data_IF_656112079191
#
_entry.id   IF_656112079191
#
_cell.length_a   1.000
_cell.length_b   1.000
_cell.length_c   1.000
_cell.angle_alpha   90.00
_cell.angle_beta   90.00
_cell.angle_gamma   90.00
#
_symmetry.space_group_name_H-M   'P 1'
#
loop_
_entity.id
_entity.type
_entity.pdbx_description
1 polymer ?
#
# COMPACT_ATOMS: atom_id res chain seq x y z
N UNK A 1 24.17 -0.72 3.24
CA UNK A 1 22.94 -0.62 1.92
C UNK A 1 22.15 -1.29 2.32
N UNK A 2 20.72 -1.32 2.05
CA UNK A 2 19.44 -2.13 2.23
C UNK A 2 19.74 -3.41 1.46
N UNK A 3 19.46 -3.32 0.19
CA UNK A 3 19.51 -4.85 -0.31
C UNK A 3 21.43 -5.04 -0.86
N UNK A 4 21.46 -6.16 -0.15
CA UNK A 4 22.66 -7.16 -1.00
C UNK A 4 23.22 -7.03 -2.02
N UNK A 5 24.33 -7.06 -2.53
CA UNK A 5 24.86 -6.64 -4.29
C UNK A 5 24.04 -7.99 -4.52
N UNK A 6 23.91 -9.43 -3.93
CA UNK A 6 23.55 -10.63 -4.82
C UNK A 6 21.89 -10.35 -4.99
N UNK A 7 21.50 -9.77 -4.24
CA UNK A 7 20.18 -9.43 -4.35
C UNK A 7 19.88 -8.57 -5.00
N UNK A 8 20.35 -7.75 -5.13
CA UNK A 8 20.50 -5.90 -6.30
C UNK A 8 20.57 -6.77 -7.71
N UNK A 9 21.50 -7.86 -7.77
CA UNK A 9 21.84 -8.22 -9.33
C UNK A 9 20.96 -9.36 -9.66
N UNK A 10 20.58 -10.16 -8.72
CA UNK A 10 19.41 -11.05 -9.09
C UNK A 10 17.71 -10.08 -9.46
N UNK A 11 18.03 -8.58 -8.76
CA UNK A 11 16.38 -8.31 -9.27
C UNK A 11 16.72 -7.28 -10.40
N UNK A 12 18.00 -6.72 -10.42
CA UNK A 12 18.37 -6.40 -12.18
C UNK A 12 18.14 -7.36 -13.66
N UNK A 13 18.40 -8.66 -12.88
CA UNK A 13 18.59 -9.60 -13.87
C UNK A 13 16.98 -10.19 -14.59
N UNK A 14 16.02 -9.58 -13.84
CA UNK A 14 14.75 -10.06 -13.81
C UNK A 14 14.35 -8.67 -14.56
N UNK A 15 14.72 -7.67 -15.07
CA UNK A 15 14.23 -6.51 -15.75
C UNK A 15 12.93 -6.59 -15.73
N UNK A 16 12.07 -6.75 -14.77
CA UNK A 16 10.49 -6.30 -14.30
C UNK A 16 10.64 -5.22 -13.66
N UNK A 17 9.23 -4.26 -13.60
CA UNK A 17 8.80 -3.02 -12.71
C UNK A 17 8.73 -3.84 -11.69
N UNK A 18 8.99 -2.71 -10.67
CA UNK A 18 8.86 -2.87 -9.36
C UNK A 18 8.41 -2.13 -8.57
N UNK A 19 7.01 -2.51 -7.68
CA UNK A 19 6.43 -1.81 -6.74
C UNK A 19 7.11 -1.90 -5.23
N UNK A 20 7.31 -0.55 -4.42
CA UNK A 20 7.34 -0.52 -3.22
C UNK A 20 6.17 -0.45 -2.47
N UNK A 21 5.25 -0.87 -1.66
CA UNK A 21 4.45 -1.35 -1.12
C UNK A 21 4.33 -0.44 0.53
N UNK A 22 3.48 0.34 0.88
CA UNK A 22 3.29 1.22 1.91
C UNK A 22 2.48 0.26 2.73
N UNK A 23 2.32 -0.14 4.30
CA UNK A 23 1.77 -0.33 5.35
C UNK A 23 -0.12 -0.41 5.05
N UNK A 24 -0.11 1.21 4.73
CA UNK A 24 -1.69 1.33 4.34
C UNK A 24 -2.09 0.98 3.06
N UNK A 25 -1.49 0.67 2.10
CA UNK A 25 -1.60 0.14 0.65
C UNK A 25 -1.76 -1.38 1.06
N UNK A 26 -1.20 -1.91 1.70
CA UNK A 26 -1.10 -3.09 1.35
C UNK A 26 -2.04 -3.75 2.84
N UNK A 27 -2.57 -2.78 3.97
CA UNK A 27 -4.04 -3.47 4.35
C UNK A 27 -5.23 -2.55 3.86
N UNK A 28 -5.29 -1.64 3.12
CA UNK A 28 -6.45 -1.57 2.17
C UNK A 28 -7.49 -2.84 1.85
N UNK A 29 -6.25 -4.47 1.17
CA UNK A 29 -6.92 -5.55 1.01
C UNK A 29 -7.84 -5.98 2.02
N UNK A 30 -7.18 -5.88 3.00
CA UNK A 30 -8.27 -6.15 4.13
C UNK A 30 -8.93 -4.74 4.99
N UNK A 31 -9.53 -4.26 4.48
CA UNK A 31 -9.96 -2.95 5.00
C UNK A 31 -11.45 -2.95 4.59
N UNK A 32 -12.02 -1.91 5.33
CA UNK A 32 -13.81 -1.92 5.38
C UNK A 32 -13.86 -1.43 3.79
N UNK A 33 -14.73 -2.68 3.51
CA UNK A 33 -15.19 -2.41 1.53
C UNK A 33 -16.68 -1.40 1.69
N UNK A 34 -17.33 -0.96 2.89
CA UNK A 34 -18.16 0.17 2.71
C UNK A 34 -17.60 1.47 3.25
N UNK A 35 -16.32 2.02 2.71
CA UNK A 35 -15.81 3.19 2.44
C UNK A 35 -16.31 3.22 1.00
N UNK A 36 -16.43 4.18 0.70
CA UNK A 36 -16.52 4.95 -0.58
C UNK A 36 -15.31 4.76 -1.34
N UNK A 37 -13.97 4.79 -0.61
CA UNK A 37 -12.88 5.33 -1.10
C UNK A 37 -12.59 3.46 -1.90
N UNK A 38 -12.99 2.75 -1.60
CA UNK A 38 -12.60 1.54 -1.98
C UNK A 38 -13.63 1.72 -3.16
N UNK A 39 -13.04 1.28 -4.11
CA UNK A 39 -13.02 0.93 -5.63
C UNK A 39 -13.17 -0.49 -5.69
N UNK A 40 -13.77 -0.87 -6.85
CA UNK A 40 -13.82 -2.25 -7.58
C UNK A 40 -12.63 -2.22 -8.48
N UNK A 41 -12.30 -0.95 -9.26
CA UNK A 41 -11.12 -1.17 -10.17
C UNK A 41 -9.89 -1.03 -9.44
N UNK A 42 -9.50 -0.71 -7.94
CA UNK A 42 -8.33 -0.25 -7.10
C UNK A 42 -7.86 -1.80 -7.03
N UNK A 43 -9.45 -2.75 -6.64
CA UNK A 43 -9.21 -3.88 -5.97
C UNK A 43 -8.76 -4.75 -7.22
N UNK A 44 -9.01 -4.50 -8.13
CA UNK A 44 -8.88 -6.13 -9.40
C UNK A 44 -7.16 -5.50 -10.03
N UNK A 45 -7.14 -4.01 -9.69
CA UNK A 45 -5.75 -3.90 -10.15
C UNK A 45 -5.06 -4.70 -9.02
N UNK A 46 -4.98 -4.26 -7.70
CA UNK A 46 -4.36 -4.86 -6.81
C UNK A 46 -4.14 -7.02 -7.23
N UNK A 47 -5.06 -6.85 -7.03
CA UNK A 47 -4.95 -8.87 -7.33
C UNK A 47 -4.99 -8.87 -8.95
N UNK A 48 -4.52 -8.31 -9.74
CA UNK A 48 -3.98 -8.37 -11.31
C UNK A 48 -2.36 -8.33 -10.74
N UNK A 49 -1.74 -7.10 -10.14
CA UNK A 49 -0.55 -7.02 -9.79
C UNK A 49 -0.20 -8.29 -9.05
N UNK A 50 -0.62 -8.35 -7.53
CA UNK A 50 -0.36 -9.60 -6.93
C UNK A 50 0.12 -10.85 -7.96
N UNK A 51 -1.05 -11.35 -9.00
CA UNK A 51 -0.94 -12.43 -10.09
C UNK A 51 0.41 -12.24 -10.09
N UNK A 52 0.72 -10.81 -11.08
CA UNK A 52 1.82 -10.81 -11.99
C UNK A 52 3.13 -11.09 -10.58
N UNK A 53 3.25 -10.84 -9.53
CA UNK A 53 4.19 -11.06 -8.43
C UNK A 53 4.76 -12.26 -8.27
N UNK A 54 3.11 -13.19 -8.35
CA UNK A 54 3.47 -14.35 -7.87
C UNK A 54 3.64 -15.34 -9.27
N UNK A 55 3.40 -14.83 -10.13
CA UNK A 55 4.01 -15.88 -11.78
C UNK A 55 5.85 -15.22 -11.39
N UNK A 56 6.28 -14.61 -10.70
CA UNK A 56 7.67 -14.48 -10.37
C UNK A 56 8.43 -13.46 -11.27
N UNK A 57 7.94 -13.22 -12.66
CA UNK A 57 8.54 -12.29 -13.73
C UNK A 57 8.00 -10.87 -14.58
N UNK A 58 6.89 -10.84 -13.71
CA UNK A 58 5.81 -10.12 -13.96
C UNK A 58 5.77 -8.95 -12.99
N UNK A 59 6.47 -9.12 -11.99
CA UNK A 59 6.30 -7.76 -10.88
C UNK A 59 7.39 -7.77 -10.01
N UNK A 60 7.95 -7.08 -9.66
CA UNK A 60 8.76 -7.17 -8.33
C UNK A 60 8.37 -6.54 -7.15
N UNK A 61 7.73 -7.23 -6.29
CA UNK A 61 6.97 -6.61 -5.04
C UNK A 61 8.40 -6.21 -3.97
N UNK A 62 8.51 -5.19 -3.50
CA UNK A 62 9.86 -4.45 -2.60
C UNK A 62 8.70 -3.74 -1.16
N UNK A 63 9.06 -4.61 0.00
CA UNK A 63 8.29 -4.26 1.48
C UNK A 63 9.72 -4.24 2.40
N UNK A 64 9.30 -2.96 2.62
CA UNK A 64 10.55 -2.80 3.93
C UNK A 64 10.06 -2.93 5.05
N UNK A 65 11.23 -3.59 6.53
CA UNK A 65 11.10 -4.30 6.77
C UNK A 65 10.00 -3.63 7.84
N UNK A 66 10.18 -1.95 8.24
CA UNK A 66 9.25 -1.36 9.05
C UNK A 66 7.90 -1.82 8.38
N UNK A 67 7.57 -1.98 6.96
CA UNK A 67 6.23 -2.19 6.93
C UNK A 67 5.57 -3.68 6.93
N UNK A 68 6.73 -4.43 7.16
CA UNK A 68 6.04 -6.29 7.71
C UNK A 68 6.01 -5.90 9.14
N UNK A 69 6.99 -5.49 10.23
CA UNK A 69 6.37 -4.92 11.71
C UNK A 69 5.14 -4.16 11.86
N UNK A 70 5.01 -3.07 11.06
CA UNK A 70 3.55 -2.43 11.00
C UNK A 70 2.18 -3.34 10.96
N UNK A 71 1.99 -3.90 9.74
CA UNK A 71 1.10 -5.29 9.11
C UNK A 71 1.10 -6.14 10.16
N UNK A 72 2.16 -6.59 10.82
CA UNK A 72 2.17 -8.03 12.10
C UNK A 72 1.46 -7.25 13.41
N UNK A 73 1.83 -5.66 13.74
CA UNK A 73 1.01 -5.23 14.56
C UNK A 73 -0.58 -4.78 14.54
N UNK A 74 -0.98 -4.63 13.32
CA UNK A 74 -1.75 -3.98 13.41
C UNK A 74 -3.45 -4.65 12.63
N UNK A 75 -2.87 -5.95 11.99
CA UNK A 75 -3.39 -6.59 10.83
C UNK A 75 -4.75 -6.88 12.27
N UNK A 76 -4.48 -7.55 13.24
CA UNK A 76 -5.56 -7.78 14.18
C UNK A 76 -6.81 -6.74 14.05
N UNK A 77 -6.15 -5.45 14.32
CA UNK A 77 -7.03 -4.69 14.85
C UNK A 77 -7.89 -4.22 13.50
N UNK A 78 -7.07 -3.82 12.24
CA UNK A 78 -8.04 -3.54 11.44
C UNK A 78 -8.97 -4.77 10.51
N UNK A 79 -9.04 -5.53 10.88
CA UNK A 79 -9.75 -7.25 10.64
C UNK A 79 -10.90 -6.96 11.11
N UNK A 80 -10.52 -6.63 12.79
CA UNK A 80 -11.70 -6.27 13.84
C UNK A 80 -12.99 -5.18 13.29
N UNK A 81 -11.94 -4.08 12.90
CA UNK A 81 -13.05 -2.91 12.60
C UNK A 81 -13.46 -3.20 11.46
N UNK A 82 -12.54 -3.85 10.06
CA UNK A 82 -13.44 -3.95 9.08
C UNK A 82 -14.49 -5.25 9.40
N UNK A 83 -14.44 -6.25 10.52
CA UNK A 83 -15.49 -6.96 10.83
C UNK A 83 -17.05 -6.44 11.03
N UNK A 84 -16.42 -5.14 12.18
CA UNK A 84 -17.50 -4.66 13.03
C UNK A 84 -18.42 -3.49 11.80
N UNK A 85 -17.36 -2.86 10.96
CA UNK A 85 -17.88 -2.38 9.89
C UNK A 85 -19.22 -2.81 9.26
N UNK A 86 -18.38 -3.88 8.46
CA UNK A 86 -18.95 -4.82 7.63
C UNK A 86 -20.68 -5.41 8.54
N UNK A 87 -20.59 -5.61 9.70
CA UNK A 87 -21.74 -6.01 10.57
C UNK A 87 -22.78 -4.63 10.57
N UNK A 88 -22.56 -3.99 11.24
CA UNK A 88 -22.84 -2.38 11.12
C UNK A 88 -23.71 -1.75 9.97
N UNK A 89 -22.91 -1.88 8.93
CA UNK A 89 -23.91 -1.97 7.50
C UNK A 89 -25.07 -3.33 7.37
N UNK A 90 -24.92 -4.38 7.28
CA UNK A 90 -25.98 -5.16 7.42
C UNK A 90 -26.92 -5.26 8.01
N UNK A 91 -26.20 -4.80 9.39
CA UNK A 91 -27.96 -4.62 10.55
C UNK A 91 -28.46 -3.18 9.58
N UNK A 92 -27.70 -2.32 9.33
CA UNK A 92 -27.97 -0.72 8.54
C UNK A 92 -29.40 -1.29 7.74
N UNK A 93 -29.10 -2.39 6.66
CA UNK A 93 -29.44 -2.41 5.14
C UNK A 93 -30.58 -3.28 6.06
N UNK A 94 -30.60 -4.30 6.57
CA UNK A 94 -31.76 -4.99 7.22
C UNK A 94 -32.33 -3.90 7.60
N UNK A 95 -32.58 -2.79 8.51
CA UNK A 95 -32.99 -2.06 9.29
C UNK A 95 -34.30 -1.29 8.30
N UNK A 96 -33.58 -0.67 7.38
CA UNK A 96 -33.76 0.34 5.78
C UNK A 96 -35.26 -1.12 5.70
N UNK A 97 -34.46 -2.29 4.60
CA UNK A 97 -35.30 -2.89 3.99
C UNK A 97 -37.18 -3.30 4.66
N UNK A 98 -36.47 -3.74 6.55
CA UNK A 98 -37.93 -3.80 7.17
C UNK A 98 -38.83 -2.83 7.43
N UNK A 99 -37.89 -1.39 7.58
CA UNK A 99 -39.31 -0.64 6.76
C UNK A 99 -39.63 0.22 5.67
N UNK A 100 -39.05 -0.17 4.91
CA UNK A 100 -39.71 -0.27 3.47
C UNK A 100 -40.61 -1.16 3.41
N UNK A 101 -40.90 -2.69 3.72
CA UNK A 101 -41.54 -3.60 3.55
C UNK A 101 -42.82 -3.25 4.65
N UNK A 102 -42.52 -2.50 6.10
CA UNK A 102 -43.59 -1.75 6.65
C UNK A 102 -44.84 -0.84 5.93
N UNK A 103 -43.95 -0.40 4.54
CA UNK A 103 -44.49 1.41 4.08
C UNK A 103 -44.97 0.21 2.60
N UNK A 104 -45.07 -1.37 2.31
CA UNK A 104 -45.62 -1.81 0.86
C UNK A 104 -44.79 -1.98 -0.09
N UNK A 105 -43.02 -1.57 0.11
CA UNK A 105 -42.25 -2.36 -0.73
C UNK A 105 -42.29 -4.02 -0.97
N UNK A 106 -42.13 -4.70 -2.20
CA UNK A 106 -41.81 -5.75 -1.88
C UNK A 106 -40.21 -6.11 -2.65
N UNK A 107 -40.14 -7.74 -2.41
CA UNK A 107 -39.11 -8.17 -2.73
C UNK A 107 -38.48 -8.68 -1.24
N UNK A 108 -36.99 -9.06 -1.42
CA UNK A 108 -35.88 -9.49 -1.07
C UNK A 108 -34.72 -8.68 -0.96
N UNK A 109 -34.26 -8.86 -0.08
CA UNK A 109 -32.95 -8.06 0.99
C UNK A 109 -31.58 -8.99 0.30
N UNK A 110 -30.71 -9.42 -0.46
CA UNK A 110 -30.11 -9.95 -0.80
C UNK A 110 -28.41 -10.01 -0.70
N UNK A 111 -27.96 -9.57 0.87
CA UNK A 111 -26.98 -9.33 1.21
C UNK A 111 -25.70 -10.28 1.52
N UNK A 112 -26.27 -11.80 2.09
CA UNK A 112 -25.96 -12.34 2.23
C UNK A 112 -24.23 -12.89 1.97
N UNK A 113 -24.12 -12.62 0.43
CA UNK A 113 -22.75 -12.76 -0.14
C UNK A 113 -21.62 -11.46 0.20
N UNK A 114 -22.14 -10.49 1.21
CA UNK A 114 -20.99 -9.90 1.34
C UNK A 114 -20.80 -10.69 2.60
N UNK A 115 -20.96 -11.41 3.48
CA UNK A 115 -20.95 -12.51 4.96
C UNK A 115 -19.59 -13.52 4.62
N UNK A 116 -18.16 -12.97 5.79
CA UNK A 116 -17.26 -13.67 5.27
C UNK A 116 -16.53 -12.84 4.41
N UNK A 117 -16.72 -11.79 4.37
CA UNK A 117 -15.85 -11.02 3.40
C UNK A 117 -14.09 -10.85 4.02
N UNK A 118 -14.16 -10.43 5.22
CA UNK A 118 -13.02 -10.03 5.74
C UNK A 118 -12.04 -11.15 5.79
N UNK A 119 -12.85 -12.89 6.26
CA UNK A 119 -11.85 -13.99 5.86
C UNK A 119 -11.66 -13.92 4.46
N UNK A 120 -12.42 -13.93 3.77
CA UNK A 120 -11.57 -13.89 2.19
C UNK A 120 -10.40 -12.95 1.92
N UNK A 121 -10.65 -11.87 2.55
CA UNK A 121 -9.75 -10.63 2.23
C UNK A 121 -8.39 -11.17 2.77
N UNK A 122 -8.24 -11.85 3.85
CA UNK A 122 -7.20 -12.16 4.55
C UNK A 122 -5.95 -12.70 4.16
N UNK A 123 -5.99 -13.95 3.30
CA UNK A 123 -5.45 -15.07 2.62
C UNK A 123 -4.67 -13.87 0.83
N UNK A 124 -5.48 -12.72 0.78
CA UNK A 124 -4.58 -11.85 0.14
C UNK A 124 -3.60 -11.28 0.27
N UNK A 125 -3.58 -10.61 1.80
CA UNK A 125 -2.87 -10.10 2.49
C UNK A 125 -1.64 -10.88 2.88
N UNK A 126 -2.04 -12.32 3.01
CA UNK A 126 -1.21 -13.13 3.39
C UNK A 126 -0.30 -13.36 2.24
N UNK A 127 -0.61 -13.57 0.89
CA UNK A 127 -0.22 -13.58 -0.55
C UNK A 127 0.83 -12.24 -0.88
N UNK A 128 0.17 -11.44 -0.50
CA UNK A 128 1.36 -10.24 -0.48
C UNK A 128 2.26 -9.75 0.44
N UNK A 129 2.16 -10.87 1.40
CA UNK A 129 3.21 -10.78 2.35
C UNK A 129 4.54 -12.00 1.57
N UNK A 130 3.82 -13.05 1.10
CA UNK A 130 4.67 -13.85 0.17
C UNK A 130 5.35 -13.60 -0.91
N UNK A 131 4.92 -12.57 -1.45
CA UNK A 131 5.55 -12.91 -3.01
C UNK A 131 6.80 -10.94 -2.65
N UNK A 132 6.14 -10.52 -1.55
CA UNK A 132 6.99 -9.36 -0.98
C UNK A 132 8.59 -9.67 -0.79
N UNK A 133 9.38 -8.74 -1.36
CA UNK A 133 10.97 -9.23 -0.97
C UNK A 133 11.52 -8.37 -0.04
N UNK A 134 11.87 -8.50 1.02
CA UNK A 134 11.90 -7.85 2.31
C UNK A 134 12.91 -6.61 2.50
N UNK A 135 12.94 -5.73 2.24
CA UNK A 135 13.94 -4.48 1.91
C UNK A 135 14.42 -4.52 3.73
N UNK A 136 15.98 -5.08 4.08
CA UNK A 136 16.01 -5.02 5.65
C UNK A 136 16.69 -4.03 5.97
N UNK A 137 16.44 -3.54 7.70
CA UNK A 137 16.81 -2.08 7.68
C UNK A 137 18.46 -2.12 7.81
N UNK A 138 18.75 -0.60 7.58
CA UNK A 138 20.03 -0.09 7.75
C UNK A 138 19.88 1.15 8.32
N UNK A 139 21.35 0.94 9.41
CA UNK A 139 21.66 2.50 10.38
C UNK A 139 21.59 3.50 10.01
N UNK A 140 22.24 3.74 7.99
CA UNK A 140 22.35 4.67 7.32
C UNK A 140 20.25 5.45 6.94
N UNK A 141 19.61 4.51 6.65
CA UNK A 141 18.24 4.84 6.40
C UNK A 141 17.72 5.31 7.71
N UNK A 142 18.13 4.72 8.96
CA UNK A 142 17.32 5.17 10.53
C UNK A 142 17.78 6.95 10.24
N UNK A 143 19.39 6.62 9.92
CA UNK A 143 19.73 8.16 10.39
C UNK A 143 19.15 9.28 9.37
N UNK A 144 19.38 9.17 8.28
CA UNK A 144 18.52 9.74 6.95
C UNK A 144 16.94 10.29 7.53
N UNK A 145 15.88 8.70 7.61
CA UNK A 145 14.86 9.23 8.29
C UNK A 145 14.56 10.04 9.69
N UNK A 146 15.69 10.26 10.77
CA UNK A 146 16.07 10.54 11.94
C UNK A 146 16.04 12.08 11.12
N UNK A 147 16.74 12.65 10.54
CA UNK A 147 17.12 13.63 9.75
C UNK A 147 15.84 14.48 9.12
N UNK A 148 15.28 13.52 8.03
CA UNK A 148 13.73 13.80 7.93
C UNK A 148 13.05 14.65 8.88
N UNK A 149 13.05 14.23 9.95
CA UNK A 149 12.25 14.23 10.72
C UNK A 149 12.37 15.52 11.28
N UNK A 150 13.63 15.61 11.57
CA UNK A 150 14.12 17.05 12.36
C UNK A 150 14.16 18.35 11.15
N UNK A 151 14.29 17.93 10.24
CA UNK A 151 14.20 19.33 9.05
C UNK A 151 12.75 19.27 8.47
N UNK A 152 11.78 18.84 9.38
CA UNK A 152 10.35 18.47 9.08
C UNK A 152 9.86 18.05 7.28
N UNK A 153 10.47 17.10 6.79
CA UNK A 153 10.34 16.59 5.33
C UNK A 153 9.79 15.80 5.34
N UNK A 154 8.28 15.67 4.25
CA UNK A 154 7.79 14.81 3.84
C UNK A 154 7.95 13.75 3.81
N UNK A 155 7.60 12.62 4.67
CA UNK A 155 6.30 12.31 4.91
C UNK A 155 6.30 13.28 6.71
N UNK A 156 7.06 13.43 7.21
CA UNK A 156 7.17 14.40 8.58
C UNK A 156 7.08 15.70 9.10
N UNK A 157 6.01 15.92 9.79
CA UNK A 157 5.44 17.28 10.14
C UNK A 157 5.82 17.69 10.81
N UNK A 158 5.99 19.44 11.40
CA UNK A 158 6.03 19.27 12.81
C UNK A 158 4.43 19.14 13.66
N UNK A 159 5.03 18.43 15.01
CA UNK A 159 4.11 17.97 16.00
C UNK A 159 3.47 16.88 15.72
N UNK A 160 4.20 15.91 14.82
CA UNK A 160 3.80 14.23 14.16
C UNK A 160 4.41 13.40 14.34
N UNK A 161 4.38 12.06 15.32
CA UNK A 161 4.97 11.39 15.25
C UNK A 161 5.00 10.66 13.46
N UNK A 162 6.01 10.68 13.29
CA UNK A 162 6.06 10.44 11.58
C UNK A 162 7.83 9.70 11.47
N UNK A 163 8.66 8.67 12.24
CA UNK A 163 9.68 8.74 12.21
C UNK A 163 9.58 7.42 11.47
N UNK A 164 8.54 6.37 11.75
CA UNK A 164 8.16 5.26 11.30
C UNK A 164 7.41 4.86 9.25
N UNK A 165 6.92 5.87 8.86
CA UNK A 165 6.96 6.60 7.66
C UNK A 165 7.69 7.05 7.05
N UNK A 166 8.81 7.70 7.54
CA UNK A 166 10.59 8.37 7.18
C UNK A 166 11.23 7.45 7.01
N UNK A 167 11.50 6.09 7.75
CA UNK A 167 11.72 4.79 7.44
C UNK A 167 11.57 4.08 6.08
N UNK A 168 9.91 3.92 6.27
CA UNK A 168 9.91 3.23 4.84
C UNK A 168 10.60 4.13 3.80
N UNK A 169 10.00 5.53 3.57
CA UNK A 169 10.27 5.89 2.44
C UNK A 169 11.89 6.13 2.31
N UNK A 170 12.48 6.21 3.20
CA UNK A 170 14.16 6.07 3.02
C UNK A 170 14.67 4.81 2.78
N UNK A 171 13.99 3.46 3.20
CA UNK A 171 14.66 2.35 2.61
C UNK A 171 14.15 2.45 1.27
N UNK A 172 12.94 2.54 0.97
CA UNK A 172 12.64 2.54 -0.52
C UNK A 172 13.45 3.65 -2.09
N UNK A 173 13.82 4.91 -1.43
CA UNK A 173 14.74 5.90 -2.06
C UNK A 173 15.86 5.15 -1.90
N UNK A 174 16.51 3.94 -0.64
CA UNK A 174 17.82 3.75 -0.79
C UNK A 174 17.90 2.64 -1.88
N UNK A 175 17.01 1.32 -1.68
CA UNK A 175 16.68 0.71 -2.88
C UNK A 175 16.69 0.95 -4.21
N UNK A 176 15.77 1.98 -4.30
CA UNK A 176 15.66 2.45 -5.76
C UNK A 176 17.14 2.51 -6.26
N UNK A 177 17.79 3.42 -5.46
CA UNK A 177 19.20 4.08 -5.95
C UNK A 177 20.05 2.92 -5.86
N UNK A 178 19.83 2.13 -5.35
CA UNK A 178 21.07 0.87 -5.34
C UNK A 178 20.61 0.33 -6.77
N UNK A 179 19.73 0.20 -6.58
CA UNK A 179 18.66 -0.88 -7.98
C UNK A 179 19.26 0.06 -9.21
N UNK A 180 18.87 1.20 -9.63
CA UNK A 180 19.52 1.95 -10.75
C UNK A 180 21.16 2.35 -11.44
N UNK A 181 21.85 2.06 -9.27
CA UNK A 181 23.28 1.95 -9.98
C UNK A 181 23.72 1.15 -10.08
N UNK A 182 22.70 0.26 -10.12
CA UNK A 182 23.24 -1.45 -11.05
C UNK A 182 22.43 -1.47 -12.64
N UNK A 183 21.95 -0.81 -12.99
CA UNK A 183 21.28 -0.48 -14.20
C UNK A 183 19.78 -1.12 -14.21
N UNK A 184 19.26 -0.99 -13.20
CA UNK A 184 17.73 -1.72 -13.54
C UNK A 184 17.02 -0.12 -14.49
N UNK A 185 16.32 -0.13 -15.47
CA UNK A 185 15.75 0.64 -16.37
C UNK A 185 14.18 0.74 -15.98
N UNK A 186 13.51 -0.27 -15.36
CA UNK A 186 12.03 -0.76 -15.22
C UNK A 186 11.79 0.06 -14.44
N UNK A 187 10.38 0.45 -14.79
CA UNK A 187 9.56 1.52 -14.02
C UNK A 187 9.51 1.44 -12.40
N UNK A 188 9.61 2.12 -11.23
CA UNK A 188 9.70 1.93 -9.78
C UNK A 188 8.79 2.63 -9.46
N UNK A 189 7.71 1.93 -8.58
CA UNK A 189 6.38 3.35 -7.98
C UNK A 189 6.58 2.54 -6.36
N UNK A 190 6.49 3.90 -5.84
CA UNK A 190 5.82 3.55 -4.59
C UNK A 190 4.57 3.87 -4.01
N UNK A 191 3.44 2.81 -3.75
CA UNK A 191 2.35 3.09 -3.86
C UNK A 191 1.83 3.24 -2.44
N UNK A 192 1.15 4.28 -1.67
CA UNK A 192 0.39 4.65 -0.30
C UNK A 192 -0.61 5.28 -1.03
N UNK A 193 -1.60 4.68 0.30
CA UNK A 193 -2.71 5.17 -0.03
C UNK A 193 -3.03 6.29 1.00
N UNK A 194 -1.85 6.93 2.00
CA UNK A 194 -1.86 8.08 2.95
C UNK A 194 -1.62 8.99 2.16
N UNK A 195 -2.47 9.30 1.32
CA UNK A 195 -2.12 10.62 0.30
C UNK A 195 -2.09 11.76 1.04
N UNK A 196 -3.05 12.13 2.06
CA UNK A 196 -2.70 13.60 3.34
C UNK A 196 -1.21 13.66 3.73
N UNK A 197 -0.84 12.70 4.02
CA UNK A 197 0.75 12.88 4.60
C UNK A 197 2.24 13.54 3.23
N UNK A 198 1.93 12.68 1.85
CA UNK A 198 2.33 13.12 0.55
C UNK A 198 1.97 14.27 -0.48
N UNK A 199 0.89 14.40 -0.06
CA UNK A 199 0.47 15.46 -1.02
C UNK A 199 0.44 16.92 -0.57
N UNK A 200 0.74 17.66 -1.25
CA UNK A 200 0.36 19.77 -1.02
C UNK A 200 -1.04 19.79 -0.62
N UNK A 201 -1.18 20.22 0.34
CA UNK A 201 -2.77 20.77 0.83
C UNK A 201 -3.36 21.49 -0.24
N UNK A 202 -4.55 20.47 -0.58
CA UNK A 202 -5.94 20.82 -1.46
C UNK A 202 -5.48 20.54 -2.87
N UNK A 203 -4.32 19.77 -3.10
CA UNK A 203 -4.15 18.85 -4.28
C UNK A 203 -3.65 17.80 -4.53
N UNK A 204 -3.24 17.20 -5.55
CA UNK A 204 -3.28 15.62 -6.00
C UNK A 204 -1.97 15.59 -6.11
N UNK A 205 -1.28 16.88 -6.20
CA UNK A 205 0.86 16.60 -6.01
C UNK A 205 1.43 16.50 -5.08
N UNK A 206 2.24 15.96 -5.16
CA UNK A 206 3.20 15.52 -4.26
C UNK A 206 3.51 16.91 -3.69
N UNK A 207 4.40 17.05 -2.24
CA UNK A 207 4.81 17.50 -1.48
C UNK A 207 6.28 18.11 -2.52
N UNK A 208 6.72 19.37 -3.05
CA UNK A 208 8.23 19.38 -4.04
C UNK A 208 9.54 18.76 -3.28
N UNK A 209 9.03 18.16 -1.66
CA UNK A 209 10.50 17.71 -1.58
C UNK A 209 10.97 16.26 -1.92
N UNK A 210 9.23 15.64 -1.20
CA UNK A 210 9.47 14.13 -1.78
C UNK A 210 9.34 13.92 -2.91
N UNK A 211 8.61 15.09 -3.98
CA UNK A 211 8.94 14.91 -5.39
C UNK A 211 10.11 14.58 -5.84
N UNK A 212 11.18 15.70 -5.42
CA UNK A 212 12.51 15.78 -5.47
C UNK A 212 13.50 14.23 -5.12
N UNK A 213 13.36 14.39 -4.30
CA UNK A 213 13.58 13.15 -3.78
C UNK A 213 13.13 11.63 -4.20
N UNK A 214 12.10 11.57 -4.88
CA UNK A 214 11.27 9.97 -5.43
C UNK A 214 12.28 10.69 -7.18
N UNK A 215 12.31 11.36 -7.52
CA UNK A 215 12.78 12.04 -8.64
C UNK A 215 14.04 11.62 -8.92
N UNK A 216 14.78 11.71 -8.13
CA UNK A 216 16.36 11.62 -8.22
C UNK A 216 16.91 9.75 -8.14
N UNK A 217 15.61 9.21 -8.18
CA UNK A 217 15.97 7.81 -8.07
C UNK A 217 14.73 7.20 -8.84
N UNK A 218 14.23 7.86 -10.17
CA UNK A 218 13.41 7.72 -11.06
C UNK A 218 12.84 6.61 -10.72
N UNK A 219 11.79 6.97 -9.04
CA UNK A 219 10.10 6.54 -8.41
C UNK A 219 9.40 7.18 -8.88
N UNK A 220 8.56 6.58 -8.95
CA UNK A 220 6.61 7.06 -9.25
C UNK A 220 5.97 7.02 -7.94
N UNK A 221 5.00 8.24 -7.90
CA UNK A 221 4.29 7.72 -6.70
C UNK A 221 2.72 7.41 -6.71
N UNK A 222 2.34 6.14 -6.43
CA UNK A 222 0.90 6.32 -6.72
C UNK A 222 -0.06 5.97 -5.70
N UNK A 223 -1.15 6.46 -5.53
CA UNK A 223 -2.03 6.74 -4.34
C UNK A 223 -2.78 5.39 -4.16
N UNK A 224 -2.83 4.58 -5.00
CA UNK A 224 -3.70 3.30 -5.26
C UNK A 224 -3.13 2.76 -5.97
N UNK A 225 -4.22 1.07 -5.67
CA UNK A 225 -3.46 -0.03 -6.55
C UNK A 225 -3.48 0.25 -8.04
N UNK A 226 -4.63 1.07 -8.60
CA UNK A 226 -4.85 1.46 -9.88
C UNK A 226 -4.10 2.50 -10.40
N UNK A 227 -3.74 3.49 -9.77
CA UNK A 227 -1.98 4.55 -10.48
C UNK A 227 -0.88 3.64 -10.23
N UNK A 228 -0.82 2.55 -9.19
CA UNK A 228 0.36 2.00 -9.47
C UNK A 228 0.56 1.28 -10.50
N UNK A 229 -0.74 0.18 -10.78
CA UNK A 229 -0.63 -0.67 -12.20
C UNK A 229 -0.86 0.32 -13.40
N UNK A 230 -0.67 1.55 -13.51
CA UNK A 230 -1.03 2.58 -14.59
C UNK A 230 0.72 3.05 -14.79
N UNK A 231 1.15 3.58 -13.85
CA UNK A 231 2.61 3.61 -13.40
C UNK A 231 3.60 2.51 -14.13
N UNK A 232 3.36 1.42 -13.62
CA UNK A 232 4.18 0.42 -13.83
C UNK A 232 3.98 -0.20 -15.33
N UNK A 233 3.15 0.16 -16.08
CA UNK A 233 2.92 -0.27 -17.35
C UNK A 233 2.04 -1.90 -17.51
N UNK A 234 1.37 -1.92 -16.70
CA UNK A 234 1.08 -3.36 -16.34
C UNK A 234 -0.78 -3.40 -16.49
#
# INVERSE_FOLDING_TARGET
MSLSSQQVSRLVGLGSPVLCVDTCTVLDVVRDITRETVTTGDVNAGLALLSLAEAGSGLIVLMAEQVTLEIASNVASVEQEAQAALQKFLAQAQRIHDVATAFGAQGNLQIHHLDGHVSRAKPVLDRWKQVAQVVPHNDGVASRAFRRVNEPRTPARRGKESMKDCVIVEAYIEAASQLRAAGLTAPIVFASSNTKEYFAPNTRHLQNDIAGDLAAVGMEYAPNFGAAKHSLGL
#
